data_IF_839934258271
#
_entry.id   IF_839934258271
#
_cell.length_a   1.000
_cell.length_b   1.000
_cell.length_c   1.000
_cell.angle_alpha   90.00
_cell.angle_beta   90.00
_cell.angle_gamma   90.00
#
_symmetry.space_group_name_H-M   'P 1'
#
loop_
_entity.id
_entity.type
_entity.pdbx_description
1 polymer ?
#
# COMPACT_ATOMS: atom_id res chain seq x y z
N UNK A 1 18.95 3.48 17.55
CA UNK A 1 18.11 2.33 17.97
C UNK A 1 17.19 2.19 17.33
N UNK A 2 17.14 0.66 16.67
CA UNK A 2 16.33 0.61 15.24
C UNK A 2 14.54 -0.18 16.33
N UNK A 3 13.43 1.00 16.12
CA UNK A 3 12.35 0.26 16.72
C UNK A 3 11.51 -0.66 15.61
N UNK A 4 11.76 -2.16 16.21
CA UNK A 4 11.66 -3.55 16.09
C UNK A 4 9.97 -2.82 15.30
N UNK A 5 9.37 -2.62 14.15
CA UNK A 5 7.58 -3.06 13.28
C UNK A 5 7.39 -4.43 13.73
N UNK A 6 6.69 -4.85 15.42
CA UNK A 6 5.99 -5.83 15.56
C UNK A 6 4.88 -5.36 15.11
N UNK A 7 4.40 -6.30 13.85
CA UNK A 7 3.02 -6.43 13.17
C UNK A 7 2.23 -7.56 13.72
N UNK A 8 1.26 -7.46 15.11
CA UNK A 8 0.96 -8.97 15.10
C UNK A 8 -0.02 -9.62 14.29
N UNK A 9 -0.23 -10.63 14.50
CA UNK A 9 -0.56 -11.59 14.00
C UNK A 9 -2.04 -11.73 14.04
N UNK A 10 -2.82 -11.23 12.99
CA UNK A 10 -4.26 -11.19 13.20
C UNK A 10 -4.25 -12.84 13.02
N UNK A 11 -5.81 -13.09 14.09
CA UNK A 11 -5.94 -14.66 14.21
C UNK A 11 -6.89 -14.64 13.10
N UNK A 12 -6.55 -16.09 12.67
CA UNK A 12 -7.38 -17.04 11.43
C UNK A 12 -9.07 -17.30 12.14
N UNK A 13 -9.91 -16.41 11.24
CA UNK A 13 -11.21 -16.71 11.95
C UNK A 13 -11.91 -18.04 11.13
N UNK A 14 -12.12 -18.92 11.85
CA UNK A 14 -12.64 -20.20 11.46
C UNK A 14 -14.20 -19.85 11.07
N UNK A 15 -14.39 -20.46 9.85
CA UNK A 15 -15.47 -20.42 8.90
C UNK A 15 -16.57 -20.37 10.01
N UNK A 16 -17.82 -19.26 8.88
CA UNK A 16 -19.03 -19.54 8.68
C UNK A 16 -19.87 -18.85 9.13
N UNK A 17 -19.99 -17.54 7.75
CA UNK A 17 -21.37 -16.90 7.26
C UNK A 17 -21.09 -16.13 6.02
N UNK A 18 -21.75 -16.10 4.97
CA UNK A 18 -21.44 -15.68 3.69
C UNK A 18 -22.23 -13.81 3.52
N UNK A 19 -22.26 -13.76 4.70
CA UNK A 19 -22.92 -11.80 4.84
C UNK A 19 -21.97 -11.39 5.82
N UNK A 20 -20.73 -11.10 6.47
CA UNK A 20 -20.04 -10.64 6.62
C UNK A 20 -18.77 -10.16 5.93
N UNK A 21 -18.72 -9.07 5.10
CA UNK A 21 -17.37 -8.96 4.28
C UNK A 21 -16.52 -7.85 5.03
N UNK A 22 -16.56 -8.13 6.39
CA UNK A 22 -15.83 -7.32 7.06
C UNK A 22 -14.40 -7.87 6.98
N UNK A 23 -13.41 -7.29 6.00
CA UNK A 23 -12.36 -7.05 5.70
C UNK A 23 -11.88 -6.96 6.48
N UNK A 24 -10.43 -7.37 6.80
CA UNK A 24 -9.88 -6.84 8.06
C UNK A 24 -9.32 -5.61 7.56
N UNK A 25 -9.79 -4.37 8.71
CA UNK A 25 -9.19 -3.01 8.10
C UNK A 25 -7.85 -2.88 8.45
N UNK A 26 -7.19 -2.33 7.55
CA UNK A 26 -5.54 -2.10 7.43
C UNK A 26 -5.18 -1.46 9.01
N UNK A 27 -3.89 -1.83 9.23
CA UNK A 27 -3.30 -1.25 10.52
C UNK A 27 -3.10 0.43 10.34
N UNK A 28 -3.03 0.30 8.93
CA UNK A 28 -2.71 2.28 8.92
C UNK A 28 -3.36 2.62 7.32
N UNK A 29 -3.81 3.94 7.45
CA UNK A 29 -4.19 4.61 6.26
C UNK A 29 -3.00 5.44 5.85
N UNK A 30 -3.16 5.73 4.28
CA UNK A 30 -2.44 6.07 3.40
C UNK A 30 -2.90 7.30 2.67
N UNK A 31 -2.22 8.27 3.14
CA UNK A 31 -2.95 9.85 2.34
C UNK A 31 -1.43 9.91 1.32
N UNK A 32 -2.00 9.90 0.06
CA UNK A 32 -1.31 10.18 -1.19
C UNK A 32 -1.36 12.25 -1.33
N UNK A 33 -0.35 12.90 -1.66
CA UNK A 33 -0.36 14.55 -1.60
C UNK A 33 0.53 14.87 -3.05
N UNK A 34 0.58 15.71 -4.01
CA UNK A 34 1.35 15.72 -5.31
C UNK A 34 2.76 16.26 -4.47
N UNK A 35 3.33 16.31 -5.33
CA UNK A 35 4.60 17.14 -4.79
C UNK A 35 4.77 18.35 -5.63
N UNK A 36 4.46 19.52 -5.29
CA UNK A 36 4.61 20.70 -6.32
C UNK A 36 5.99 21.08 -6.71
N UNK A 37 6.86 20.38 -6.39
CA UNK A 37 8.59 20.29 -7.20
C UNK A 37 8.70 19.64 -8.25
N UNK A 38 7.53 18.53 -8.23
CA UNK A 38 8.11 17.49 -9.73
C UNK A 38 7.06 16.89 -10.04
N UNK A 39 6.67 17.06 -11.25
CA UNK A 39 5.24 16.51 -11.97
C UNK A 39 4.78 15.54 -11.28
N UNK A 40 5.64 14.17 -11.23
CA UNK A 40 5.78 12.74 -11.24
C UNK A 40 5.66 11.96 -10.03
N UNK A 41 5.44 13.04 -8.60
CA UNK A 41 6.08 12.39 -7.50
C UNK A 41 5.05 12.83 -6.50
N UNK A 42 4.69 12.36 -5.67
CA UNK A 42 3.57 12.18 -4.77
C UNK A 42 4.56 12.39 -2.86
N UNK A 43 4.35 12.82 -2.17
CA UNK A 43 4.23 13.05 -0.97
C UNK A 43 3.51 11.89 0.07
N UNK A 44 3.70 10.69 0.33
CA UNK A 44 3.00 9.50 1.03
C UNK A 44 2.88 9.57 2.48
N UNK A 45 1.73 10.21 2.95
CA UNK A 45 1.42 10.31 4.35
C UNK A 45 1.16 9.12 4.99
N UNK A 46 1.28 8.45 6.08
CA UNK A 46 0.89 7.50 6.81
C UNK A 46 1.01 7.90 8.13
N UNK A 47 -0.81 6.88 8.18
CA UNK A 47 -0.89 7.21 9.68
C UNK A 47 -1.66 5.70 10.55
N UNK A 48 -1.04 5.38 11.44
CA UNK A 48 -1.03 4.22 12.24
C UNK A 48 -2.43 4.67 13.09
N UNK A 49 -2.99 3.34 12.75
CA UNK A 49 -4.32 3.53 13.69
C UNK A 49 -4.46 3.33 15.09
N UNK A 50 -5.03 3.81 16.28
CA UNK A 50 -4.91 3.53 17.03
C UNK A 50 -5.78 2.33 17.40
N UNK A 51 -5.63 0.85 17.99
CA UNK A 51 -5.99 0.10 18.49
C UNK A 51 -7.44 -0.46 19.10
N UNK A 52 -7.32 0.99 19.89
CA UNK A 52 -8.74 1.50 20.38
C UNK A 52 -8.57 3.04 20.87
N UNK A 53 -9.96 3.53 20.28
CA UNK A 53 -9.95 4.80 20.39
C UNK A 53 -11.25 5.44 19.35
N UNK A 54 -11.43 6.59 19.47
CA UNK A 54 -12.09 7.54 18.81
C UNK A 54 -11.27 7.71 17.18
N UNK A 55 -11.83 7.32 15.65
CA UNK A 55 -11.69 7.53 14.58
C UNK A 55 -11.58 9.10 14.85
N UNK A 56 -10.06 9.44 14.92
CA UNK A 56 -9.98 11.19 14.79
C UNK A 56 -10.41 11.36 12.89
N UNK A 57 -10.79 12.02 12.11
CA UNK A 57 -10.70 13.00 10.82
C UNK A 57 -9.06 13.28 10.48
N UNK A 58 -8.56 12.15 9.20
CA UNK A 58 -6.85 12.77 9.54
C UNK A 58 -6.25 13.91 9.04
N UNK A 59 -7.34 14.95 8.52
CA UNK A 59 -6.79 16.10 8.53
C UNK A 59 -6.61 16.78 9.75
N UNK A 60 -7.04 16.20 11.02
CA UNK A 60 -6.65 17.34 12.23
C UNK A 60 -5.36 16.07 12.87
N UNK A 61 -4.98 15.25 12.56
CA UNK A 61 -3.43 14.17 12.65
C UNK A 61 -2.52 14.66 12.17
N UNK A 62 -0.98 14.45 13.00
CA UNK A 62 0.13 14.70 12.41
C UNK A 62 0.30 13.09 11.39
N UNK A 63 0.55 13.27 10.46
CA UNK A 63 1.17 11.79 9.93
C UNK A 63 2.46 10.91 11.44
N UNK A 64 2.12 9.61 10.85
CA UNK A 64 3.35 9.40 11.61
C UNK A 64 4.65 9.06 10.98
N UNK A 65 4.84 8.98 9.60
CA UNK A 65 5.80 9.39 9.03
C UNK A 65 4.96 9.85 7.34
N UNK A 66 6.28 10.30 6.68
CA UNK A 66 6.18 10.36 5.54
C UNK A 66 7.51 10.42 4.72
N UNK A 67 7.05 9.95 3.22
CA UNK A 67 8.48 9.29 2.58
C UNK A 67 8.27 10.28 0.69
N UNK A 68 9.06 10.57 0.21
CA UNK A 68 8.45 10.69 -1.15
C UNK A 68 8.27 9.61 -2.04
N UNK A 69 7.69 9.42 -3.28
CA UNK A 69 7.70 8.15 -4.32
C UNK A 69 7.43 8.79 -5.70
N UNK A 70 7.95 8.58 -5.98
CA UNK A 70 7.82 8.99 -8.29
C UNK A 70 7.30 7.35 -8.97
N UNK A 71 6.54 8.09 -10.15
CA UNK A 71 6.04 7.42 -10.82
C UNK A 71 7.04 5.86 -10.70
N UNK A 72 8.53 6.33 -11.06
CA UNK A 72 9.75 5.09 -11.32
C UNK A 72 9.76 4.12 -10.33
N UNK A 73 9.24 4.39 -9.15
CA UNK A 73 9.59 3.44 -7.67
C UNK A 73 7.80 2.67 -7.82
N UNK A 74 7.21 3.05 -8.19
CA UNK A 74 5.80 2.75 -8.26
C UNK A 74 6.00 1.74 -9.09
N UNK A 75 6.45 1.65 -10.29
CA UNK A 75 6.71 0.38 -11.59
C UNK A 75 7.82 -0.63 -10.60
N UNK A 76 8.44 -0.12 -9.83
CA UNK A 76 10.16 -1.01 -9.01
C UNK A 76 9.13 -2.04 -8.60
N UNK A 77 8.42 -1.38 -7.30
CA UNK A 77 7.01 -2.32 -6.68
C UNK A 77 6.42 -3.18 -7.43
N UNK A 78 5.50 -2.79 -8.70
CA UNK A 78 5.36 -4.24 -9.54
C UNK A 78 5.86 -4.90 -10.20
N UNK A 79 7.42 -4.28 -10.64
CA UNK A 79 7.89 -5.11 -11.20
C UNK A 79 8.16 -6.30 -10.04
N UNK A 80 8.85 -5.87 -9.08
CA UNK A 80 9.02 -6.61 -7.42
C UNK A 80 8.09 -7.57 -7.24
N UNK A 81 6.68 -7.20 -6.83
CA UNK A 81 5.40 -8.30 -6.42
C UNK A 81 5.43 -9.23 -8.07
N UNK A 82 5.01 -8.96 -9.38
CA UNK A 82 4.98 -9.58 -10.18
C UNK A 82 6.48 -10.59 -10.23
N UNK A 83 7.56 -10.20 -9.94
CA UNK A 83 8.29 -11.62 -10.03
C UNK A 83 8.29 -12.27 -8.76
N UNK A 84 8.03 -11.54 -7.68
CA UNK A 84 8.00 -13.35 -6.35
C UNK A 84 6.74 -13.71 -6.94
N UNK A 85 5.61 -13.37 -7.78
CA UNK A 85 4.68 -14.31 -7.76
C UNK A 85 4.66 -14.97 -9.25
N UNK A 86 5.26 -14.72 -10.05
CA UNK A 86 6.00 -15.26 -11.24
C UNK A 86 6.53 -16.50 -11.49
N UNK A 87 7.35 -16.55 -10.28
CA UNK A 87 8.52 -17.73 -9.85
C UNK A 87 7.90 -18.99 -9.52
N UNK A 88 6.66 -18.91 -10.07
CA UNK A 88 5.78 -20.61 -9.17
C UNK A 88 5.24 -20.55 -8.14
N UNK A 89 4.08 -21.51 -7.47
CA UNK A 89 4.25 -22.11 -5.73
C UNK A 89 3.31 -21.19 -5.40
N UNK A 90 2.75 -19.94 -6.12
CA UNK A 90 2.05 -19.17 -4.79
C UNK A 90 0.62 -19.15 -4.68
N UNK A 91 0.37 -19.18 -3.86
CA UNK A 91 -1.37 -19.25 -3.17
C UNK A 91 -2.35 -17.87 -4.45
N UNK A 92 -3.63 -19.03 -4.14
CA UNK A 92 -4.40 -17.53 -4.86
C UNK A 92 -4.77 -16.28 -4.66
N UNK A 93 -4.16 -15.85 -3.32
CA UNK A 93 -4.54 -14.66 -2.57
C UNK A 93 -2.64 -13.90 -3.24
N UNK A 94 -2.25 -14.76 -3.18
CA UNK A 94 -0.85 -13.78 -4.25
C UNK A 94 -0.83 -13.31 -5.41
N UNK A 95 -1.91 -14.53 -6.01
CA UNK A 95 -2.04 -14.06 -7.59
C UNK A 95 -3.37 -13.07 -7.30
N UNK A 96 -3.88 -12.92 -6.80
CA UNK A 96 -4.92 -11.83 -6.77
C UNK A 96 -4.08 -10.15 -6.19
N UNK A 97 -3.27 -10.13 -5.62
CA UNK A 97 -2.52 -9.21 -5.39
C UNK A 97 -1.43 -9.06 -6.59
N UNK A 98 -0.89 -9.76 -7.23
CA UNK A 98 -0.26 -9.24 -8.60
C UNK A 98 -1.24 -8.74 -9.81
N UNK A 99 -2.60 -9.55 -9.31
CA UNK A 99 -3.34 -9.28 -10.89
C UNK A 99 -4.01 -7.98 -10.81
N UNK A 100 -4.25 -7.50 -8.93
CA UNK A 100 -4.50 -6.24 -8.52
C UNK A 100 -4.00 -5.00 -9.28
N UNK A 101 -2.19 -5.58 -8.78
CA UNK A 101 -1.35 -4.16 -9.22
C UNK A 101 -1.26 -4.44 -10.95
N UNK A 102 -1.39 -5.51 -11.79
CA UNK A 102 -1.36 -4.80 -12.90
C UNK A 102 -2.91 -3.94 -13.44
N UNK A 103 -3.68 -4.64 -13.01
CA UNK A 103 -5.08 -3.91 -13.20
C UNK A 103 -4.88 -2.33 -12.94
N UNK A 104 -4.84 -1.93 -11.72
CA UNK A 104 -4.34 -0.74 -11.43
C UNK A 104 -3.44 -0.04 -12.17
N UNK A 105 -2.62 -0.31 -13.07
CA UNK A 105 -1.32 -0.08 -13.75
C UNK A 105 -1.41 -0.27 -15.47
N UNK A 106 -2.58 -0.89 -15.88
CA UNK A 106 -3.28 -0.82 -17.16
C UNK A 106 -4.20 0.23 -17.52
N UNK A 107 -4.58 0.56 -16.62
CA UNK A 107 -5.88 1.83 -17.24
C UNK A 107 -5.16 2.81 -16.64
N UNK A 108 -5.21 4.37 -17.51
CA UNK A 108 -4.53 5.71 -16.54
C UNK A 108 -5.14 6.07 -15.74
N UNK A 109 -5.44 4.82 -14.70
CA UNK A 109 -6.00 5.63 -13.21
C UNK A 109 -5.01 6.36 -12.15
N UNK A 110 -3.17 5.87 -12.22
CA UNK A 110 -2.59 6.53 -11.63
C UNK A 110 -1.90 7.55 -12.19
N UNK A 111 -2.00 7.51 -13.30
CA UNK A 111 -1.50 8.92 -14.09
C UNK A 111 -2.50 9.49 -14.78
N UNK A 112 -2.25 11.20 -14.76
CA UNK A 112 -3.08 11.57 -15.72
C UNK A 112 -2.20 12.68 -16.32
N UNK A 113 -2.51 12.70 -18.23
CA UNK A 113 -1.86 14.28 -18.53
C UNK A 113 -2.13 15.66 -17.72
N UNK A 114 -0.79 16.47 -18.06
CA UNK A 114 -0.97 17.51 -16.62
C UNK A 114 -1.09 18.21 -18.60
N UNK A 115 -1.74 19.79 -17.75
CA UNK A 115 -1.98 20.63 -18.53
C UNK A 115 -0.29 21.37 -19.32
N UNK A 116 0.34 20.65 -18.52
CA UNK A 116 1.67 21.46 -19.38
C UNK A 116 2.67 20.86 -20.06
N UNK A 117 2.02 19.63 -20.87
CA UNK A 117 2.45 18.56 -21.65
C UNK A 117 3.00 17.22 -20.76
N UNK A 118 3.14 17.34 -19.43
CA UNK A 118 3.73 15.89 -18.48
C UNK A 118 2.80 15.16 -18.12
N UNK A 119 3.42 14.47 -17.21
CA UNK A 119 2.09 13.63 -16.36
C UNK A 119 2.01 13.79 -15.18
N UNK A 120 1.22 13.62 -14.64
CA UNK A 120 1.08 13.87 -13.00
C UNK A 120 0.16 12.38 -12.47
N UNK A 121 0.60 12.18 -11.26
CA UNK A 121 -0.02 11.12 -10.37
C UNK A 121 -1.20 11.49 -9.66
N UNK A 122 -2.30 11.13 -9.99
CA UNK A 122 -3.29 10.54 -9.43
C UNK A 122 -3.46 9.78 -7.93
N UNK A 123 -3.41 11.27 -6.76
CA UNK A 123 -3.32 11.14 -5.81
C UNK A 123 -4.27 10.54 -4.85
N UNK A 124 -5.84 10.32 -5.31
CA UNK A 124 -6.79 10.05 -4.82
C UNK A 124 -6.77 8.31 -5.27
N UNK A 125 -6.24 8.39 -6.45
CA UNK A 125 -6.03 6.58 -7.07
C UNK A 125 -5.06 6.22 -6.29
N UNK A 126 -3.73 7.03 -6.04
CA UNK A 126 -2.96 6.52 -5.50
C UNK A 126 -3.03 5.76 -4.54
N UNK A 127 -3.76 6.61 -3.22
CA UNK A 127 -3.95 6.11 -2.19
C UNK A 127 -4.89 5.29 -1.57
N UNK A 128 -5.84 5.21 -3.09
CA UNK A 128 -6.78 3.89 -2.78
C UNK A 128 -6.34 2.68 -3.64
N UNK A 129 -5.10 2.70 -3.88
CA UNK A 129 -4.22 1.55 -4.21
C UNK A 129 -3.20 1.05 -3.28
N UNK A 130 -2.74 2.24 -2.51
CA UNK A 130 -1.48 1.80 -1.35
C UNK A 130 -2.28 1.47 -0.31
N UNK A 131 -3.62 1.92 0.07
CA UNK A 131 -4.65 1.45 0.95
C UNK A 131 -5.15 0.18 0.68
N UNK A 132 -5.45 -0.08 -0.55
CA UNK A 132 -5.76 -1.48 -0.74
C UNK A 132 -4.50 -2.57 -0.93
N UNK A 133 -3.00 -2.89 -1.34
CA UNK A 133 -2.68 -3.34 -1.31
C UNK A 133 -1.85 -3.46 0.67
N UNK A 134 -1.70 -2.33 1.35
CA UNK A 134 -1.75 -2.29 3.04
C UNK A 134 -2.60 -3.81 3.53
N UNK A 135 -3.94 -3.90 2.82
CA UNK A 135 -5.34 -4.78 3.25
C UNK A 135 -4.90 -6.02 2.65
N UNK A 136 -4.31 -6.24 1.10
CA UNK A 136 -4.19 -7.58 0.72
C UNK A 136 -2.43 -8.19 1.73
N UNK A 137 -1.83 -7.21 2.57
CA UNK A 137 -0.05 -7.30 2.55
C UNK A 137 -1.37 -7.98 4.57
N UNK A 138 -2.18 -7.47 4.47
CA UNK A 138 -2.17 -8.06 6.18
C UNK A 138 -3.43 -9.24 6.30
N UNK A 139 -3.74 -9.92 5.08
CA UNK A 139 -5.02 -10.82 4.70
C UNK A 139 -4.06 -12.24 4.87
N UNK A 140 -2.51 -11.72 4.24
CA UNK A 140 -1.59 -12.81 3.94
C UNK A 140 -1.00 -13.50 5.13
N UNK A 141 -0.52 -12.63 5.90
CA UNK A 141 -0.09 -13.44 7.30
C UNK A 141 1.37 -13.59 6.97
N UNK A 142 2.35 -12.95 8.32
CA UNK A 142 3.71 -12.63 7.84
C UNK A 142 4.00 -14.24 7.85
N UNK A 143 3.97 -15.24 8.20
CA UNK A 143 4.32 -16.88 8.31
C UNK A 143 3.69 -17.35 7.16
N UNK A 144 3.21 -17.30 6.44
CA UNK A 144 2.87 -17.86 5.02
C UNK A 144 3.07 -17.29 3.91
N UNK A 145 3.82 -15.83 3.78
CA UNK A 145 3.92 -15.21 2.77
C UNK A 145 5.10 -14.05 3.01
N UNK A 146 6.25 -14.43 3.39
CA UNK A 146 7.13 -13.55 4.17
C UNK A 146 7.66 -12.54 2.92
N UNK A 147 7.88 -13.40 1.53
CA UNK A 147 8.40 -12.63 0.88
C UNK A 147 7.54 -10.99 0.51
N UNK A 148 6.36 -11.63 0.14
CA UNK A 148 5.07 -10.38 -0.60
C UNK A 148 5.24 -9.29 0.56
N UNK A 149 5.11 -9.72 1.83
CA UNK A 149 4.68 -9.15 3.07
C UNK A 149 5.75 -7.98 3.19
N UNK A 150 7.19 -8.43 3.25
CA UNK A 150 8.10 -7.88 3.18
C UNK A 150 8.57 -7.06 1.66
N UNK A 151 8.01 -7.33 0.56
CA UNK A 151 8.43 -6.20 -0.14
C UNK A 151 7.09 -4.92 0.06
N UNK A 152 6.25 -5.30 0.28
CA UNK A 152 5.09 -4.37 0.57
C UNK A 152 4.91 -3.37 1.76
N UNK A 153 5.75 -3.60 3.13
CA UNK A 153 6.19 -3.88 4.14
C UNK A 153 7.38 -2.68 4.07
N UNK A 154 8.24 -3.36 2.99
CA UNK A 154 9.99 -1.90 2.95
C UNK A 154 9.00 -0.99 1.98
N UNK A 155 8.34 -1.11 1.08
CA UNK A 155 7.84 -0.08 0.37
C UNK A 155 7.27 1.06 1.01
N UNK A 156 6.52 0.68 1.97
CA UNK A 156 5.95 1.55 2.42
C UNK A 156 6.50 2.25 3.57
N UNK A 157 8.13 1.58 4.25
CA UNK A 157 8.71 2.21 4.92
C UNK A 157 9.51 3.62 4.82
N UNK A 158 9.60 4.33 5.98
CA UNK A 158 10.71 6.05 5.52
C UNK A 158 11.64 5.44 4.86
N UNK A 159 12.10 5.94 3.56
CA UNK A 159 12.98 6.03 3.25
C UNK A 159 14.34 7.13 4.12
N UNK A 160 15.26 6.40 4.21
CA UNK A 160 16.54 6.80 5.37
C UNK A 160 17.17 7.89 4.40
N UNK A 161 16.66 8.43 3.02
CA UNK A 161 17.94 9.34 2.19
C UNK A 161 16.34 10.63 2.04
N UNK A 162 16.84 11.38 2.82
CA UNK A 162 15.97 12.54 2.79
C UNK A 162 17.56 13.25 3.70
#
# INVERSE_FOLDING_TARGET
>A
MLRSLSIQPVLPIMSGDASSHSRPEPVADVLAIADPSKGVNAVIEVYFRPATGPQQPLADRSPDYAFKVSFSELKKLRSRIQTSVGRGGHCDHCKRVAMYMTYCWERPRLLLPSWHGGMSLQTDALAAFLNQLLCFSSELGSESHPELVGIVARFLQPHQDV
#
